data_IF_000669351715
#
_entry.id   IF_000669351715
#
_cell.length_a   1.000
_cell.length_b   1.000
_cell.length_c   1.000
_cell.angle_alpha   90.00
_cell.angle_beta   90.00
_cell.angle_gamma   90.00
#
_symmetry.space_group_name_H-M   'P 1'
#
loop_
_entity.id
_entity.type
_entity.pdbx_description
1 polymer ?
#
# COMPACT_ATOMS: atom_id res chain seq x y z
N UNK A 1 -1.18 -6.18 20.89
CA UNK A 1 -0.12 -5.81 22.04
C UNK A 1 1.02 -6.29 20.94
N UNK A 2 1.37 -6.49 19.97
CA UNK A 2 2.37 -6.75 18.71
C UNK A 2 2.43 -5.84 17.68
N UNK A 3 3.51 -5.77 16.92
CA UNK A 3 4.01 -5.12 16.15
C UNK A 3 2.61 -5.31 14.65
N UNK A 4 2.50 -4.43 14.10
CA UNK A 4 2.52 -3.04 14.33
C UNK A 4 2.21 -2.09 15.03
N UNK A 5 1.27 -2.56 15.49
CA UNK A 5 0.09 -1.69 15.85
C UNK A 5 0.21 -1.33 17.33
N UNK A 6 0.78 -1.99 18.50
CA UNK A 6 0.79 -2.26 19.61
C UNK A 6 0.07 -1.66 20.39
N UNK A 7 -1.25 -2.44 20.41
CA UNK A 7 -2.37 -1.92 20.84
C UNK A 7 -2.48 -1.64 22.25
N UNK A 8 -3.20 -1.32 22.86
CA UNK A 8 -3.02 -0.91 24.27
C UNK A 8 -4.51 -2.19 24.94
N UNK A 9 -4.75 -2.32 26.01
CA UNK A 9 -5.98 -3.15 26.71
C UNK A 9 -7.61 -2.65 26.17
N UNK A 10 -6.90 -1.03 25.77
CA UNK A 10 -8.77 0.02 26.19
C UNK A 10 -8.66 -0.36 24.25
N UNK A 11 -7.45 -0.54 23.55
CA UNK A 11 -7.78 -0.35 21.56
C UNK A 11 -8.47 -1.89 21.71
N UNK A 12 -7.82 -2.85 22.21
CA UNK A 12 -8.24 -4.35 22.17
C UNK A 12 -10.26 -4.30 22.46
N UNK A 13 -10.19 -3.67 23.75
CA UNK A 13 -11.74 -4.59 24.28
C UNK A 13 -12.21 -3.47 22.99
N UNK A 14 -12.17 -2.36 22.84
CA UNK A 14 -12.80 -1.46 21.45
C UNK A 14 -12.94 -2.31 20.01
N UNK A 15 -11.85 -2.48 19.49
CA UNK A 15 -11.96 -3.63 18.90
C UNK A 15 -13.10 -5.03 18.83
N UNK A 16 -12.74 -5.77 19.92
CA UNK A 16 -13.70 -7.05 20.80
C UNK A 16 -15.46 -6.58 20.70
N UNK A 17 -15.47 -5.39 21.10
CA UNK A 17 -16.74 -5.03 21.54
C UNK A 17 -17.40 -4.48 19.77
N UNK A 18 -16.32 -3.54 18.76
CA UNK A 18 -17.18 -3.25 17.81
C UNK A 18 -17.24 -4.61 17.13
N UNK A 19 -16.58 -5.65 17.12
CA UNK A 19 -16.98 -6.73 16.53
C UNK A 19 -17.66 -7.81 16.94
N UNK A 20 -18.50 -7.68 17.96
CA UNK A 20 -19.22 -8.76 18.45
C UNK A 20 -20.70 -7.98 18.45
N UNK A 21 -20.79 -6.36 18.41
CA UNK A 21 -21.91 -5.48 17.64
C UNK A 21 -22.11 -5.40 16.46
N UNK A 22 -21.68 -6.28 15.60
CA UNK A 22 -21.30 -5.78 13.86
C UNK A 22 -22.46 -6.96 13.08
N UNK A 23 -23.08 -6.57 12.15
CA UNK A 23 -23.74 -8.26 11.50
C UNK A 23 -22.42 -8.65 11.01
N UNK A 24 -23.24 -9.73 10.17
CA UNK A 24 -22.54 -10.35 9.14
C UNK A 24 -21.85 -9.39 7.74
N UNK A 25 -23.13 -8.74 7.25
CA UNK A 25 -22.99 -7.81 6.12
C UNK A 25 -22.16 -6.71 6.57
N UNK A 26 -22.02 -5.94 7.57
CA UNK A 26 -21.56 -4.99 8.25
C UNK A 26 -19.39 -6.10 8.47
N UNK A 27 -19.33 -6.64 8.87
CA UNK A 27 -18.25 -7.66 9.18
C UNK A 27 -17.75 -7.53 7.53
N UNK A 28 -18.39 -8.24 6.07
CA UNK A 28 -18.28 -8.65 4.95
C UNK A 28 -17.68 -6.97 4.59
N UNK A 29 -18.87 -6.00 4.72
CA UNK A 29 -18.01 -4.76 4.01
C UNK A 29 -16.87 -4.36 4.69
N UNK A 30 -16.60 -4.29 5.73
CA UNK A 30 -15.12 -3.64 6.40
C UNK A 30 -13.65 -4.64 5.89
N UNK A 31 -14.22 -5.78 4.57
CA UNK A 31 -13.20 -5.96 4.29
C UNK A 31 -12.93 -5.14 2.54
N UNK A 32 -13.85 -4.68 2.31
CA UNK A 32 -14.02 -4.24 1.24
C UNK A 32 -12.92 -2.71 1.18
N UNK A 33 -12.36 -2.15 0.31
CA UNK A 33 -11.85 -1.27 -0.25
C UNK A 33 -12.45 -0.47 -1.35
N UNK A 34 -13.39 0.50 -1.27
CA UNK A 34 -13.77 1.14 -2.72
C UNK A 34 -13.25 1.81 -3.37
N UNK A 35 -13.48 1.79 -4.66
CA UNK A 35 -12.84 2.79 -5.63
C UNK A 35 -13.43 4.40 -5.71
N UNK A 36 -13.91 5.24 -5.05
CA UNK A 36 -14.31 5.88 -5.28
C UNK A 36 -14.80 6.77 -6.53
N UNK A 37 -15.57 6.31 -7.09
CA UNK A 37 -15.92 7.03 -8.48
C UNK A 37 -16.64 7.85 -8.96
N UNK A 38 -17.37 8.58 -7.65
CA UNK A 38 -18.08 9.90 -7.69
C UNK A 38 -18.05 10.58 -5.98
N UNK A 39 -17.93 12.18 -6.00
CA UNK A 39 -17.80 12.85 -5.06
C UNK A 39 -19.05 13.08 -4.21
N UNK A 40 -20.62 12.92 -5.38
CA UNK A 40 -21.63 13.14 -5.52
C UNK A 40 -21.73 12.64 -3.64
N UNK A 41 -22.53 13.62 -2.56
CA UNK A 41 -22.74 13.59 -1.15
C UNK A 41 -23.64 12.23 -0.78
N UNK A 42 -24.88 11.94 -1.72
CA UNK A 42 -25.74 10.93 -1.50
C UNK A 42 -24.79 9.10 -1.91
N UNK A 43 -24.09 9.38 -2.90
CA UNK A 43 -23.35 8.21 -3.20
C UNK A 43 -22.21 7.68 -2.32
N UNK A 44 -21.58 8.79 -1.60
CA UNK A 44 -20.55 8.71 -0.43
C UNK A 44 -21.36 8.29 0.84
N UNK A 45 -22.55 8.78 0.92
CA UNK A 45 -23.46 8.32 2.39
C UNK A 45 -24.06 7.08 1.92
N UNK A 46 -24.00 6.43 0.81
CA UNK A 46 -24.76 5.52 -0.13
C UNK A 46 -23.58 4.08 0.65
N UNK A 47 -22.23 4.45 0.15
CA UNK A 47 -21.17 3.55 0.62
C UNK A 47 -20.92 3.37 1.37
N UNK A 48 -21.16 3.55 2.79
CA UNK A 48 -21.03 4.07 4.07
C UNK A 48 -22.28 3.33 4.61
N UNK A 49 -23.40 3.81 4.08
CA UNK A 49 -24.41 2.78 5.09
C UNK A 49 -24.76 1.96 4.43
N UNK A 50 -24.37 1.69 3.36
CA UNK A 50 -25.08 0.26 2.67
C UNK A 50 -24.21 -0.85 2.30
N UNK A 51 -22.98 -0.09 1.92
CA UNK A 51 -22.09 -1.19 2.09
C UNK A 51 -21.04 -1.53 3.18
N UNK A 52 -21.17 -0.90 4.03
CA UNK A 52 -20.31 -0.83 5.39
C UNK A 52 -18.60 -0.87 5.01
N UNK A 53 -18.67 -0.24 3.78
CA UNK A 53 -16.86 -0.23 3.26
C UNK A 53 -15.73 -0.13 4.72
N UNK A 54 -14.40 -0.45 4.31
CA UNK A 54 -13.80 -0.44 5.79
C UNK A 54 -12.84 0.59 5.20
N UNK A 55 -12.40 0.85 3.87
CA UNK A 55 -11.38 1.69 3.04
C UNK A 55 -12.30 2.19 1.85
N UNK A 56 -11.45 3.31 1.55
CA UNK A 56 -11.78 3.77 0.27
C UNK A 56 -10.27 4.57 -0.29
N UNK A 57 -10.21 4.35 -1.55
CA UNK A 57 -9.44 5.02 -2.36
C UNK A 57 -10.15 5.47 -3.76
N UNK A 58 -9.80 7.21 -3.99
CA UNK A 58 -10.65 7.83 -4.90
C UNK A 58 -9.72 8.25 -6.37
N UNK A 59 -10.33 9.00 -7.19
CA UNK A 59 -9.86 9.43 -8.38
C UNK A 59 -9.14 10.58 -7.85
N UNK A 60 -7.61 11.24 -8.67
CA UNK A 60 -7.63 12.79 -8.49
C UNK A 60 -8.17 13.60 -8.38
N UNK A 61 -8.71 14.51 -7.59
CA UNK A 61 -9.19 15.74 -7.36
C UNK A 61 -8.20 16.73 -6.38
N UNK A 62 -8.68 17.95 -6.59
CA UNK A 62 -7.96 19.22 -5.62
C UNK A 62 -8.21 19.02 -4.19
N UNK A 63 -7.26 19.30 -3.46
CA UNK A 63 -7.09 18.79 -1.88
C UNK A 63 -8.68 19.26 -1.17
N UNK A 64 -9.13 20.19 -1.40
CA UNK A 64 -10.21 20.98 -1.06
C UNK A 64 -11.53 19.58 -1.26
N UNK A 65 -11.42 19.68 -3.03
CA UNK A 65 -12.71 18.38 -2.90
C UNK A 65 -12.30 17.43 -2.33
N UNK A 66 -11.01 16.42 -1.85
CA UNK A 66 -11.16 15.27 -1.57
C UNK A 66 -11.00 15.43 -0.04
N UNK A 67 -10.43 16.72 0.50
CA UNK A 67 -11.00 16.91 1.88
C UNK A 67 -12.35 16.85 2.49
N UNK A 68 -13.45 17.37 1.35
CA UNK A 68 -14.74 17.33 1.76
C UNK A 68 -15.12 15.83 1.36
N UNK A 69 -15.05 15.42 0.54
CA UNK A 69 -15.16 13.84 0.14
C UNK A 69 -15.17 12.53 1.45
N UNK A 70 -13.52 13.03 1.97
CA UNK A 70 -12.96 12.54 3.29
C UNK A 70 -13.84 12.78 4.76
N UNK A 71 -14.21 14.44 4.37
CA UNK A 71 -15.06 14.80 5.83
C UNK A 71 -16.17 13.73 5.76
N UNK A 72 -17.04 13.90 4.35
CA UNK A 72 -18.22 13.28 4.23
C UNK A 72 -18.29 11.98 4.83
N UNK A 73 -17.70 11.04 4.41
CA UNK A 73 -17.22 9.48 4.50
C UNK A 73 -16.80 9.40 6.00
N UNK A 74 -16.50 10.21 6.57
CA UNK A 74 -15.74 10.17 8.26
C UNK A 74 -16.68 10.22 9.05
N UNK A 75 -17.60 11.02 8.63
CA UNK A 75 -18.77 11.72 9.39
C UNK A 75 -20.02 10.54 9.61
N UNK A 76 -20.39 10.32 8.67
CA UNK A 76 -21.24 9.34 7.98
C UNK A 76 -20.93 7.52 8.64
N UNK A 77 -19.74 7.06 8.65
CA UNK A 77 -19.30 6.16 8.89
C UNK A 77 -19.50 5.65 10.37
N UNK A 78 -19.80 4.44 10.70
CA UNK A 78 -19.82 3.77 12.01
C UNK A 78 -18.47 3.23 12.69
N UNK A 79 -17.47 2.88 11.77
CA UNK A 79 -16.35 2.81 11.97
C UNK A 79 -15.37 3.37 11.12
N UNK A 80 -14.20 4.48 11.83
CA UNK A 80 -13.69 5.11 10.90
C UNK A 80 -12.85 4.45 9.52
N UNK A 81 -13.05 5.23 8.86
CA UNK A 81 -12.41 4.50 7.17
C UNK A 81 -10.71 4.42 7.34
N UNK A 82 -10.46 3.58 6.46
CA UNK A 82 -8.97 3.96 6.03
C UNK A 82 -9.16 4.58 4.16
N UNK A 83 -8.57 5.62 4.67
CA UNK A 83 -8.46 6.37 3.11
C UNK A 83 -7.14 6.69 2.56
N UNK A 84 -7.23 5.77 1.40
CA UNK A 84 -5.89 5.48 0.79
C UNK A 84 -5.02 6.44 -0.05
N UNK A 85 -4.02 6.61 -0.49
CA UNK A 85 -3.71 7.63 -1.65
C UNK A 85 -1.97 7.30 -2.01
N UNK A 86 -1.90 7.45 -3.22
CA UNK A 86 -0.59 7.07 -4.35
C UNK A 86 0.59 8.45 -3.62
N UNK A 87 1.09 8.26 -2.66
CA UNK A 87 1.96 9.19 -2.32
C UNK A 87 3.61 8.91 -2.51
N UNK A 88 3.37 8.13 -3.90
CA UNK A 88 4.83 7.54 -4.47
C UNK A 88 5.76 8.35 -4.51
N UNK A 89 5.21 9.69 -5.39
CA UNK A 89 6.45 10.86 -5.84
C UNK A 89 6.29 12.22 -5.30
N UNK A 90 5.12 12.46 -4.33
CA UNK A 90 4.45 13.06 -3.34
C UNK A 90 3.33 13.06 -3.03
N UNK A 91 3.06 14.88 -2.50
CA UNK A 91 1.51 14.98 -2.38
C UNK A 91 0.80 15.04 -3.54
N UNK A 92 1.23 14.83 -4.46
CA UNK A 92 0.49 15.04 -5.85
C UNK A 92 -0.14 13.97 -6.12
N UNK A 93 0.42 12.32 -5.25
CA UNK A 93 -0.44 11.45 -5.32
C UNK A 93 -1.74 11.15 -4.59
N UNK A 94 -2.08 12.31 -3.62
CA UNK A 94 -2.99 12.65 -2.97
C UNK A 94 -4.12 13.68 -3.28
N UNK A 95 -4.03 14.47 -4.35
CA UNK A 95 -4.40 15.75 -4.71
C UNK A 95 -3.70 16.33 -5.63
N UNK A 96 -4.57 16.59 -6.93
CA UNK A 96 -4.34 17.24 -8.01
C UNK A 96 -3.00 18.25 -7.85
N UNK A 97 -3.44 19.51 -7.05
CA UNK A 97 -2.54 20.67 -6.36
C UNK A 97 -1.44 20.34 -5.28
N UNK A 98 -1.46 18.79 -5.22
CA UNK A 98 0.17 18.45 -4.33
C UNK A 98 1.23 18.57 -4.59
N UNK A 99 2.32 18.64 -3.81
CA UNK A 99 3.47 18.71 -4.46
C UNK A 99 4.26 17.64 -4.52
N UNK A 100 4.74 18.10 -5.87
CA UNK A 100 5.53 16.46 -6.84
C UNK A 100 7.24 16.72 -6.30
N UNK A 101 7.51 15.82 -5.83
CA UNK A 101 8.95 16.05 -5.20
C UNK A 101 9.83 15.08 -6.12
N UNK A 102 9.72 13.82 -6.85
CA UNK A 102 9.89 13.63 -7.59
C UNK A 102 9.68 11.42 -7.56
N UNK A 103 10.02 11.30 -8.60
CA UNK A 103 10.06 9.55 -8.68
C UNK A 103 10.84 8.69 -7.62
N UNK A 104 10.70 7.83 -7.28
CA UNK A 104 11.86 7.14 -6.70
C UNK A 104 12.83 6.59 -6.88
N UNK A 105 12.73 6.67 -8.23
CA UNK A 105 14.44 6.25 -9.11
C UNK A 105 15.09 7.56 -9.13
N UNK A 106 14.57 8.56 -9.16
CA UNK A 106 15.22 9.71 -8.80
C UNK A 106 15.64 10.42 -7.55
N UNK A 107 15.07 9.60 -6.51
CA UNK A 107 15.45 9.78 -5.12
C UNK A 107 16.82 8.52 -4.92
N UNK A 108 16.44 7.25 -5.52
CA UNK A 108 17.08 6.07 -5.08
C UNK A 108 18.55 6.46 -6.22
N UNK A 109 18.84 7.74 -7.22
CA UNK A 109 20.06 7.72 -8.04
C UNK A 109 21.10 8.45 -7.28
N UNK A 110 20.11 9.29 -5.85
CA UNK A 110 20.60 10.23 -5.15
C UNK A 110 22.05 9.48 -4.14
N UNK A 111 21.48 8.13 -4.11
CA UNK A 111 22.22 7.40 -2.93
C UNK A 111 21.89 7.97 -1.55
N UNK A 112 21.61 8.62 -1.37
CA UNK A 112 20.89 9.15 0.28
C UNK A 112 19.42 9.15 0.25
N UNK A 113 19.55 8.23 1.78
CA UNK A 113 18.02 8.17 2.24
C UNK A 113 17.19 9.10 3.08
N UNK A 114 18.18 10.46 3.23
CA UNK A 114 17.48 11.15 3.85
C UNK A 114 16.47 11.68 2.73
N UNK A 115 16.90 11.58 1.37
CA UNK A 115 15.79 12.39 0.45
C UNK A 115 14.26 11.29 0.62
N UNK A 116 14.66 9.90 0.62
CA UNK A 116 13.31 9.06 0.97
C UNK A 116 13.03 9.04 1.72
N UNK A 117 13.51 9.55 2.92
CA UNK A 117 12.76 9.92 4.44
C UNK A 117 11.93 11.38 4.02
N UNK A 118 12.34 12.41 3.55
CA UNK A 118 11.92 13.39 3.19
C UNK A 118 10.98 13.70 1.98
N UNK A 119 11.36 12.42 1.31
CA UNK A 119 9.72 12.43 0.52
C UNK A 119 8.49 12.04 1.20
N UNK A 120 8.78 10.40 1.91
CA UNK A 120 7.39 10.08 3.07
C UNK A 120 7.02 10.88 4.08
N UNK A 121 7.91 11.63 4.47
CA UNK A 121 7.26 12.83 6.11
C UNK A 121 6.75 14.06 4.52
N UNK A 122 7.15 14.05 3.79
CA UNK A 122 6.11 15.62 3.48
C UNK A 122 5.15 14.82 2.73
N UNK A 123 5.20 13.66 1.68
CA UNK A 123 3.89 13.21 0.54
C UNK A 123 2.84 13.41 1.69
N UNK A 124 3.07 12.77 2.31
CA UNK A 124 2.35 11.83 3.67
C UNK A 124 1.64 13.12 4.71
N UNK A 125 2.86 13.88 5.00
CA UNK A 125 2.22 14.98 5.39
C UNK A 125 0.84 15.68 4.88
N UNK A 126 0.81 16.58 3.54
CA UNK A 126 -0.11 16.70 2.58
C UNK A 126 -1.05 15.75 2.72
N UNK A 127 -0.76 14.48 2.24
CA UNK A 127 -2.18 13.42 2.39
C UNK A 127 -2.82 13.28 3.61
N UNK A 128 -2.37 13.48 4.72
CA UNK A 128 -2.72 13.92 6.30
C UNK A 128 -3.98 14.80 6.41
N UNK A 129 -3.16 16.03 5.80
CA UNK A 129 -3.87 17.35 5.78
C UNK A 129 -5.33 17.22 5.13
N UNK A 130 -5.59 16.55 4.20
CA UNK A 130 -6.71 15.86 3.90
C UNK A 130 -7.48 14.86 3.62
N UNK A 131 -6.78 14.41 5.04
CA UNK A 131 -8.16 13.26 5.43
C UNK A 131 -7.50 11.80 5.06
N UNK A 132 -6.65 11.59 4.27
CA UNK A 132 -6.13 10.33 3.99
C UNK A 132 -5.33 9.96 5.80
N UNK A 133 -5.01 8.78 5.88
CA UNK A 133 -4.43 7.90 6.70
C UNK A 133 -3.82 6.35 6.44
N UNK A 134 -3.77 6.24 5.01
CA UNK A 134 -2.76 5.23 4.46
C UNK A 134 -2.21 5.37 3.28
N UNK A 135 -1.05 4.84 2.91
CA UNK A 135 -0.33 5.57 1.70
C UNK A 135 -0.24 3.94 0.93
N UNK A 136 -0.24 4.18 0.10
CA UNK A 136 -0.15 3.08 -1.30
C UNK A 136 1.44 3.18 -1.43
N UNK A 137 2.71 3.26 -0.73
CA UNK A 137 3.66 3.30 -0.83
C UNK A 137 4.40 2.69 0.47
N UNK A 138 5.67 2.50 0.69
CA UNK A 138 6.94 2.68 -0.85
C UNK A 138 6.76 1.94 -1.76
N UNK A 139 7.30 2.04 -2.60
CA UNK A 139 7.56 0.77 -4.04
C UNK A 139 8.38 0.06 -3.32
N UNK A 140 8.52 -1.37 -3.45
CA UNK A 140 9.20 -2.28 -2.65
C UNK A 140 10.36 -3.06 -3.26
N UNK A 141 9.58 -2.93 -4.85
CA UNK A 141 10.17 -3.84 -5.74
C UNK A 141 11.61 -3.09 -6.45
N UNK A 142 12.35 -4.30 -7.02
CA UNK A 142 13.51 -4.14 -7.35
C UNK A 142 13.66 -4.41 -8.62
N UNK A 143 14.19 -3.05 -9.67
CA UNK A 143 14.04 -3.32 -11.17
C UNK A 143 15.59 -4.49 -11.61
N UNK A 144 15.06 -5.82 -11.58
CA UNK A 144 15.95 -6.27 -12.22
C UNK A 144 15.93 -6.79 -13.40
N UNK A 145 14.71 -6.02 -14.20
CA UNK A 145 14.48 -5.95 -15.51
C UNK A 145 14.00 -4.76 -16.25
N UNK A 146 14.95 -3.90 -17.04
CA UNK A 146 14.93 -2.63 -17.48
C UNK A 146 13.71 -2.69 -18.50
N UNK A 147 12.93 -3.56 -18.84
CA UNK A 147 11.61 -3.61 -19.94
C UNK A 147 10.30 -3.84 -19.24
N UNK A 148 10.85 -3.92 -17.47
CA UNK A 148 9.71 -4.21 -16.94
C UNK A 148 8.79 -2.77 -17.05
N UNK A 149 7.22 -2.73 -17.69
CA UNK A 149 6.88 -1.05 -17.89
C UNK A 149 6.22 -0.39 -16.90
N UNK A 150 6.19 -1.65 -15.66
CA UNK A 150 5.33 -0.78 -14.48
C UNK A 150 5.95 -0.16 -13.26
N UNK A 151 7.13 -0.71 -13.18
CA UNK A 151 8.56 -0.56 -12.44
C UNK A 151 9.36 0.63 -12.49
N UNK A 152 9.67 0.57 -13.74
CA UNK A 152 10.83 1.39 -14.34
C UNK A 152 11.45 2.37 -13.30
N UNK A 153 10.59 3.88 -13.39
CA UNK A 153 10.86 4.66 -12.73
C UNK A 153 10.17 5.08 -11.10
N UNK A 154 9.60 3.84 -10.78
CA UNK A 154 9.01 4.01 -9.90
C UNK A 154 9.59 3.48 -8.49
N UNK A 155 10.45 2.05 -8.65
CA UNK A 155 11.56 1.96 -7.71
C UNK A 155 12.40 3.01 -7.39
N UNK A 156 13.95 2.70 -6.23
CA UNK A 156 14.85 3.10 -5.85
C UNK A 156 16.00 2.50 -6.49
N UNK A 157 15.65 1.46 -7.49
CA UNK A 157 16.78 0.73 -8.44
C UNK A 157 16.99 -0.61 -8.52
N UNK A 158 17.97 -1.23 -8.48
CA UNK A 158 18.08 -2.73 -8.76
C UNK A 158 18.91 -3.07 -7.78
N UNK A 159 19.49 -2.59 -6.21
CA UNK A 159 20.09 -3.01 -5.77
C UNK A 159 19.24 -2.90 -4.60
N UNK A 160 19.14 -4.54 -3.86
CA UNK A 160 18.74 -4.89 -2.45
C UNK A 160 18.70 -3.53 -1.29
N UNK A 161 20.21 -4.07 -0.78
CA UNK A 161 20.29 -2.99 -0.08
C UNK A 161 20.04 -1.56 -0.07
N UNK A 162 19.99 -1.17 -1.07
CA UNK A 162 19.67 0.58 -1.63
C UNK A 162 18.12 0.58 -1.05
N UNK A 163 17.78 -0.38 -1.96
CA UNK A 163 15.72 -0.60 -1.69
C UNK A 163 15.45 -0.76 -0.94
N UNK A 164 16.34 -1.62 0.67
CA UNK A 164 16.07 -1.88 1.97
C UNK A 164 15.93 -0.23 3.14
N UNK A 165 17.24 0.48 2.02
CA UNK A 165 17.38 1.58 2.92
C UNK A 165 15.99 2.30 2.59
N UNK A 166 16.52 3.02 1.21
CA UNK A 166 14.96 3.87 1.05
C UNK A 166 13.32 3.77 1.15
N UNK A 167 13.56 2.13 1.00
CA UNK A 167 11.98 2.15 1.49
C UNK A 167 11.61 2.25 2.83
N UNK A 168 12.41 1.87 3.53
CA UNK A 168 12.46 1.64 5.22
C UNK A 168 12.34 3.49 5.69
N UNK A 169 13.43 4.32 4.83
CA UNK A 169 13.68 5.77 5.23
C UNK A 169 12.32 6.01 4.88
N UNK A 170 11.81 6.24 3.56
CA UNK A 170 10.14 6.33 3.40
C UNK A 170 9.47 6.45 4.76
N UNK A 171 9.47 5.13 4.56
CA UNK A 171 8.06 4.58 5.88
C UNK A 171 8.59 5.56 7.34
N UNK A 172 9.38 5.59 7.92
CA UNK A 172 10.07 6.45 8.76
C UNK A 172 9.65 7.76 8.51
N UNK A 173 9.47 8.00 7.67
CA UNK A 173 9.62 9.81 7.34
C UNK A 173 7.65 10.05 7.09
N UNK A 174 7.12 8.80 6.84
CA UNK A 174 5.61 8.83 6.77
C UNK A 174 4.56 8.74 8.45
N UNK A 175 6.01 8.24 8.86
CA UNK A 175 5.52 7.91 10.12
C UNK A 175 5.57 8.97 11.26
N UNK A 176 6.28 10.20 10.33
CA UNK A 176 6.15 11.17 11.67
C UNK A 176 4.70 11.56 11.38
N UNK A 177 3.91 11.50 10.86
CA UNK A 177 2.25 12.09 11.03
C UNK A 177 1.77 10.85 11.83
N UNK A 178 1.11 11.58 12.49
CA UNK A 178 0.54 10.54 13.51
C UNK A 178 -0.80 9.41 13.21
N UNK A 179 -0.58 8.61 13.35
CA UNK A 179 -1.63 7.48 13.15
C UNK A 179 -2.09 7.37 11.05
N UNK A 180 -0.54 7.87 10.37
CA UNK A 180 -0.31 7.59 9.00
C UNK A 180 -0.24 6.13 8.50
N UNK A 181 -0.65 5.23 8.08
CA UNK A 181 0.05 4.32 7.90
C UNK A 181 0.91 3.81 6.40
N UNK A 182 1.50 3.04 6.23
CA UNK A 182 2.20 2.87 4.79
C UNK A 182 1.78 1.10 4.33
N UNK A 183 1.34 1.02 3.03
CA UNK A 183 1.19 -0.39 2.28
C UNK A 183 2.51 -0.44 1.39
N UNK A 184 3.02 -1.68 1.47
CA UNK A 184 4.61 -2.02 0.57
C UNK A 184 3.78 -2.41 -0.35
N UNK A 185 4.46 -2.19 -1.76
CA UNK A 185 4.20 -2.95 -2.43
C UNK A 185 5.36 -3.67 -3.79
N UNK A 186 5.30 -3.88 -5.04
CA UNK A 186 3.83 -4.96 -5.02
C UNK A 186 4.47 -6.34 -4.80
N UNK A 187 3.62 -7.28 -3.64
CA UNK A 187 4.00 -8.10 -3.27
C UNK A 187 3.76 -9.61 -4.20
N UNK A 188 4.64 -10.56 -4.35
CA UNK A 188 5.76 -11.17 -3.73
C UNK A 188 7.36 -10.39 -4.56
N UNK A 189 6.48 -9.62 -5.45
CA UNK A 189 7.64 -8.61 -6.19
C UNK A 189 8.04 -8.44 -7.61
N UNK A 190 7.68 -6.99 -8.19
CA UNK A 190 7.56 -6.94 -9.72
C UNK A 190 9.15 -6.33 -9.61
N UNK A 191 8.93 -6.11 -10.99
CA UNK A 191 10.17 -5.32 -12.03
C UNK A 191 11.36 -6.57 -12.10
N UNK A 192 11.25 -7.86 -12.29
CA UNK A 192 11.67 -9.02 -12.80
C UNK A 192 11.18 -9.18 -14.64
N UNK A 193 10.05 -9.51 -14.39
CA UNK A 193 8.94 -9.83 -15.92
C UNK A 193 8.94 -8.74 -16.82
N UNK A 194 8.95 -8.29 -17.76
CA UNK A 194 8.75 -7.82 -18.84
C UNK A 194 7.23 -7.58 -18.99
N UNK A 195 6.30 -8.39 -18.49
CA UNK A 195 4.83 -8.43 -18.47
C UNK A 195 4.52 -6.89 -17.79
N UNK A 196 3.34 -6.30 -18.16
CA UNK A 196 2.41 -5.47 -17.12
C UNK A 196 1.54 -6.60 -16.58
N UNK A 197 1.67 -6.72 -15.18
CA UNK A 197 0.77 -7.36 -13.90
C UNK A 197 -0.77 -6.59 -14.44
N UNK A 198 -1.06 -5.81 -14.77
CA UNK A 198 -2.57 -5.55 -14.88
C UNK A 198 -3.14 -5.92 -16.49
N UNK A 199 -2.30 -6.68 -17.59
CA UNK A 199 -2.67 -6.93 -18.51
C UNK A 199 -2.42 -8.60 -18.69
N UNK A 200 -1.50 -9.08 -18.32
CA UNK A 200 -1.40 -9.89 -18.67
C UNK A 200 -0.30 -10.72 -17.24
N UNK A 201 -0.22 -12.32 -17.06
CA UNK A 201 -0.51 -12.71 -15.82
C UNK A 201 1.53 -12.57 -15.78
N UNK A 202 1.78 -12.09 -14.64
CA UNK A 202 3.54 -11.46 -14.43
C UNK A 202 4.25 -12.71 -13.36
N UNK A 203 5.19 -12.63 -13.65
CA UNK A 203 5.95 -14.18 -12.86
C UNK A 203 7.30 -13.31 -12.39
N UNK A 204 7.14 -13.72 -10.96
CA UNK A 204 8.40 -13.96 -9.99
C UNK A 204 9.46 -15.44 -10.19
N UNK A 205 9.54 -15.37 -11.12
CA UNK A 205 10.20 -16.93 -11.28
C UNK A 205 11.74 -17.33 -10.04
N UNK A 206 12.06 -16.55 -9.78
CA UNK A 206 13.44 -16.91 -8.61
C UNK A 206 12.73 -17.64 -7.68
N UNK A 207 13.73 -18.77 -7.65
CA UNK A 207 14.28 -19.78 -6.28
C UNK A 207 13.22 -18.90 -5.46
N UNK A 208 12.87 -20.10 -4.16
CA UNK A 208 12.80 -19.73 -2.74
C UNK A 208 14.44 -18.43 -2.48
N UNK A 209 15.08 -19.29 -2.34
CA UNK A 209 16.74 -18.54 -2.01
C UNK A 209 16.94 -17.45 -2.49
N UNK A 210 16.56 -17.40 -3.82
CA UNK A 210 17.00 -15.87 -4.26
C UNK A 210 15.70 -14.90 -3.71
N UNK A 211 14.99 -15.33 -4.25
CA UNK A 211 13.39 -14.47 -3.36
C UNK A 211 13.64 -14.11 -2.06
N UNK A 212 14.53 -14.67 -1.15
CA UNK A 212 14.54 -14.66 0.27
C UNK A 212 15.45 -13.76 0.41
N UNK A 213 16.85 -13.47 -0.40
CA UNK A 213 17.81 -12.53 -0.36
C UNK A 213 17.15 -11.29 -1.24
N UNK A 214 16.39 -11.21 -1.87
CA UNK A 214 16.16 -10.07 -2.26
C UNK A 214 14.69 -9.43 -2.15
N UNK A 215 13.94 -9.53 -2.36
CA UNK A 215 12.15 -9.05 -1.78
C UNK A 215 11.90 -9.75 -0.50
N UNK A 216 11.76 -10.56 -0.44
CA UNK A 216 11.87 -10.97 1.24
C UNK A 216 12.64 -10.77 2.09
N UNK A 217 14.19 -10.35 1.37
CA UNK A 217 14.67 -9.23 2.86
C UNK A 217 14.06 -8.08 2.86
N UNK A 218 13.66 -7.37 1.50
CA UNK A 218 13.14 -6.02 1.79
C UNK A 218 11.80 -5.75 2.52
N UNK A 219 10.77 -7.19 2.50
CA UNK A 219 9.38 -7.07 3.04
C UNK A 219 9.64 -7.09 4.83
N UNK A 220 10.61 -7.96 4.69
CA UNK A 220 10.98 -8.19 6.39
C UNK A 220 11.61 -7.34 6.62
N UNK A 221 12.62 -6.71 6.12
CA UNK A 221 13.56 -5.09 6.60
C UNK A 221 12.12 -4.26 7.16
N UNK A 222 11.14 -4.05 6.27
CA UNK A 222 9.71 -3.20 6.38
C UNK A 222 8.91 -3.69 7.77
N UNK A 223 8.73 -5.07 7.69
CA UNK A 223 7.87 -5.47 9.04
C UNK A 223 8.26 -5.84 10.33
N UNK A 224 9.78 -5.83 10.36
CA UNK A 224 10.50 -5.74 11.58
C UNK A 224 10.48 -4.01 11.77
N UNK A 225 10.56 -3.14 11.21
CA UNK A 225 10.38 -1.68 11.41
C UNK A 225 9.22 -1.10 11.27
N UNK A 226 7.71 -2.34 11.26
CA UNK A 226 6.89 -1.72 11.82
C UNK A 226 5.59 -1.33 10.55
N UNK A 227 6.11 -1.84 9.64
CA UNK A 227 5.06 -1.87 7.95
C UNK A 227 3.59 -2.31 8.35
N UNK A 228 2.62 -1.30 8.46
CA UNK A 228 1.34 -2.23 8.74
C UNK A 228 0.72 -2.95 8.12
N UNK A 229 0.84 -2.53 6.40
CA UNK A 229 0.05 -2.93 5.26
C UNK A 229 1.29 -3.89 3.91
N UNK A 230 0.76 -4.64 3.53
CA UNK A 230 1.46 -5.37 2.00
C UNK A 230 0.52 -5.01 1.22
N UNK A 231 0.69 -4.67 -0.32
CA UNK A 231 -0.16 -4.94 -1.12
C UNK A 231 0.04 -6.02 -1.97
N UNK A 232 -0.42 -6.93 -2.03
CA UNK A 232 -0.73 -8.04 -3.06
C UNK A 232 -0.81 -7.53 -3.92
N UNK A 233 0.24 -7.76 -5.65
CA UNK A 233 0.08 -7.57 -6.95
C UNK A 233 -0.50 -9.00 -7.52
N UNK A 234 -1.28 -8.57 -9.22
CA UNK A 234 -1.18 -9.45 -10.21
C UNK A 234 -0.25 -10.66 -10.57
N UNK A 235 0.77 -10.81 -9.81
CA UNK A 235 2.12 -11.36 -9.79
C UNK A 235 2.17 -13.04 -9.34
N UNK A 236 2.37 -13.85 -10.23
CA UNK A 236 3.09 -15.26 -9.55
C UNK A 236 4.64 -15.84 -8.77
N UNK A 237 4.77 -16.64 -8.19
CA UNK A 237 5.31 -17.12 -7.56
C UNK A 237 5.46 -18.60 -7.16
N UNK A 238 6.05 -18.95 -8.54
CA UNK A 238 5.73 -20.22 -8.56
C UNK A 238 6.40 -21.34 -7.94
N UNK A 239 8.02 -20.75 -7.55
CA UNK A 239 8.71 -21.25 -6.38
C UNK A 239 7.93 -21.58 -4.88
N UNK A 240 7.63 -21.06 -4.50
CA UNK A 240 7.41 -20.61 -3.05
C UNK A 240 5.78 -21.69 -2.95
N UNK A 241 4.51 -21.07 -3.92
CA UNK A 241 3.53 -22.21 -4.48
C UNK A 241 3.74 -23.24 -4.35
N UNK A 242 5.05 -24.15 -4.91
CA UNK A 242 4.99 -25.41 -5.32
C UNK A 242 5.99 -25.67 -3.83
N UNK A 243 6.36 -24.84 -2.52
CA UNK A 243 7.14 -24.82 -1.90
C UNK A 243 6.05 -25.43 -0.73
N UNK A 244 5.07 -24.62 -0.67
CA UNK A 244 3.86 -24.71 0.21
C UNK A 244 2.80 -25.33 -0.34
N UNK A 245 2.82 -25.88 -1.48
CA UNK A 245 2.08 -26.86 -2.53
C UNK A 245 2.46 -28.02 -2.62
N UNK A 246 3.39 -29.15 -2.40
CA UNK A 246 4.19 -29.92 -3.06
C UNK A 246 3.37 -30.96 -4.16
N UNK A 247 3.01 -30.92 -5.51
CA UNK A 247 2.24 -31.43 -6.40
C UNK A 247 1.05 -30.78 -7.18
N UNK A 248 0.98 -29.58 -6.68
CA UNK A 248 0.08 -28.52 -7.61
C UNK A 248 0.76 -28.31 -9.01
N UNK A 249 -0.34 -28.34 -9.93
CA UNK A 249 0.20 -28.59 -11.21
C UNK A 249 0.78 -26.73 -11.81
N UNK A 250 1.35 -26.64 -12.74
CA UNK A 250 1.89 -25.39 -13.41
C UNK A 250 0.50 -24.72 -13.80
N UNK A 251 -0.43 -25.40 -14.30
CA UNK A 251 -1.68 -24.43 -14.15
C UNK A 251 -2.63 -24.17 -13.55
N UNK A 252 -2.80 -24.50 -11.98
CA UNK A 252 -3.03 -24.44 -10.92
C UNK A 252 -2.28 -23.46 -10.30
N UNK A 253 -1.29 -22.82 -10.67
CA UNK A 253 -0.16 -21.90 -10.07
C UNK A 253 -1.24 -20.31 -10.43
N UNK A 254 -1.71 -19.56 -9.07
CA UNK A 254 -2.49 -18.44 -9.39
C UNK A 254 -1.46 -17.24 -9.08
N UNK A 255 -1.67 -16.07 -9.72
CA UNK A 255 -1.53 -14.69 -9.05
C UNK A 255 -1.72 -14.85 -7.29
N UNK A 256 -1.36 -13.94 -6.66
CA UNK A 256 -1.40 -13.67 -5.10
C UNK A 256 -2.38 -13.21 -5.27
N UNK A 257 -3.49 -12.22 -6.02
CA UNK A 257 -4.72 -12.17 -5.77
C UNK A 257 -6.00 -12.48 -6.26
N UNK A 258 -5.93 -13.74 -6.65
CA UNK A 258 -6.92 -14.91 -7.21
C UNK A 258 -6.22 -15.96 -6.21
#
# INVERSE_FOLDING_TARGET
>A
KAKPFYLSEGDCKWVEETIAGMTTEEKIGQLFFNMGSSRDEEYLKMTVDKYHIGGIRYNPATGAEVREQNRILQENSKIPLIIACNTENGGNGACTDGTMIGQQTKIGATRDARYAYELGRMSNKEAAAIGCNLSFAPVSDILYNWENPVIGLRTYGNDVDRVCEMTKAYMDGAHTNEGFCCAAKHFPGDGLDFRDQHVADSVNDMSCEEWDASYGKVYQNLIDNGLEAIMAGHIMQPAYTRHFNPGIKDEDIMPGTL
#
